data_IF_396090717519
#
_entry.id   IF_396090717519
#
_cell.length_a   1.000
_cell.length_b   1.000
_cell.length_c   1.000
_cell.angle_alpha   90.00
_cell.angle_beta   90.00
_cell.angle_gamma   90.00
#
_symmetry.space_group_name_H-M   'P 1'
#
loop_
_entity.id
_entity.type
_entity.pdbx_description
1 polymer ?
#
# COMPACT_ATOMS: atom_id res chain seq x y z
N UNK A 1 20.08 -12.51 3.35
CA UNK A 1 19.52 -13.52 4.26
C UNK A 1 18.09 -12.34 4.14
N UNK A 2 17.13 -13.14 4.84
CA UNK A 2 15.66 -12.54 5.22
C UNK A 2 15.08 -12.64 6.55
N UNK A 3 15.30 -11.45 7.10
CA UNK A 3 15.01 -11.05 8.49
C UNK A 3 13.38 -11.11 8.58
N UNK A 4 13.06 -11.32 9.69
CA UNK A 4 11.16 -11.29 10.67
C UNK A 4 10.86 -10.50 11.49
N UNK A 5 10.09 -9.29 10.80
CA UNK A 5 9.34 -8.64 11.69
C UNK A 5 8.18 -8.51 12.81
N UNK A 6 7.74 -8.99 13.85
CA UNK A 6 6.05 -9.56 14.12
C UNK A 6 5.68 -8.13 14.79
N UNK A 7 4.45 -8.18 14.83
CA UNK A 7 4.12 -6.88 15.04
C UNK A 7 2.27 -7.28 15.94
N UNK A 8 1.57 -7.48 17.17
CA UNK A 8 0.60 -7.71 17.48
C UNK A 8 0.02 -6.70 18.71
N UNK A 9 -1.36 -6.95 18.30
CA UNK A 9 -2.21 -6.19 19.40
C UNK A 9 -2.62 -7.02 20.77
N UNK A 10 -2.21 -5.98 21.84
CA UNK A 10 -2.44 -6.39 22.99
C UNK A 10 -4.00 -6.45 23.45
N UNK A 11 -4.37 -7.71 24.10
CA UNK A 11 -6.03 -7.72 24.27
C UNK A 11 -7.07 -7.86 23.99
N UNK A 12 -6.71 -7.98 22.87
CA UNK A 12 -7.74 -8.95 21.36
C UNK A 12 -7.18 -9.24 20.35
N UNK A 13 -7.21 -10.90 20.72
CA UNK A 13 -6.89 -12.20 20.51
C UNK A 13 -7.43 -12.89 18.97
N UNK A 14 -8.83 -12.55 19.07
CA UNK A 14 -9.70 -12.55 18.62
C UNK A 14 -9.50 -11.83 16.82
N UNK A 15 -9.59 -10.16 17.14
CA UNK A 15 -9.69 -9.43 15.81
C UNK A 15 -7.82 -8.27 16.18
N UNK A 16 -7.27 -8.64 16.76
CA UNK A 16 -6.39 -7.53 17.07
C UNK A 16 -5.80 -7.58 15.84
N UNK A 17 -4.87 -6.42 15.64
CA UNK A 17 -3.82 -6.55 14.88
C UNK A 17 -2.62 -7.18 14.53
N UNK A 18 -2.37 -7.88 13.74
CA UNK A 18 -1.30 -9.34 13.52
C UNK A 18 -0.37 -9.35 12.32
N UNK A 19 0.95 -8.28 12.31
CA UNK A 19 1.85 -8.05 11.40
C UNK A 19 2.58 -9.01 11.33
N UNK A 20 3.27 -9.91 9.93
CA UNK A 20 4.31 -10.67 10.03
C UNK A 20 4.36 -10.17 8.46
N UNK A 21 6.01 -9.32 8.68
CA UNK A 21 6.50 -8.89 7.63
C UNK A 21 8.20 -9.48 7.43
N UNK A 22 8.06 -10.19 6.72
CA UNK A 22 9.55 -10.46 5.57
C UNK A 22 10.27 -9.24 5.64
N UNK A 23 11.54 -9.25 5.69
CA UNK A 23 12.19 -7.98 4.95
C UNK A 23 13.67 -8.78 4.67
N UNK A 24 14.75 -7.66 3.68
CA UNK A 24 15.85 -7.93 3.39
C UNK A 24 16.69 -6.97 4.21
N UNK A 25 16.12 -5.82 4.80
CA UNK A 25 17.04 -4.98 5.31
C UNK A 25 16.97 -5.95 6.97
N UNK A 26 18.42 -5.64 7.25
CA UNK A 26 18.67 -6.31 8.74
C UNK A 26 18.03 -5.52 10.08
N UNK A 27 18.05 -6.54 11.23
CA UNK A 27 17.15 -6.53 12.15
C UNK A 27 17.91 -7.28 13.28
N UNK A 28 18.29 -6.70 13.89
CA UNK A 28 19.53 -6.65 15.00
C UNK A 28 18.76 -5.89 16.17
N UNK A 29 18.30 -5.02 16.23
CA UNK A 29 17.77 -3.87 17.40
C UNK A 29 16.28 -4.00 17.61
N UNK A 30 15.51 -3.51 18.49
CA UNK A 30 14.30 -2.85 18.53
C UNK A 30 14.23 -1.68 17.58
N UNK A 31 15.22 -1.24 17.61
CA UNK A 31 14.88 0.63 16.77
C UNK A 31 14.68 -0.10 15.13
N UNK A 32 15.19 -0.92 14.84
CA UNK A 32 15.37 -1.63 13.28
C UNK A 32 13.74 -1.84 13.35
N UNK A 33 13.55 -3.16 14.17
CA UNK A 33 12.18 -3.78 13.93
C UNK A 33 11.01 -2.29 13.76
N UNK A 34 11.40 -1.28 14.67
CA UNK A 34 10.56 -0.21 14.21
C UNK A 34 10.30 0.71 13.14
N UNK A 35 11.58 0.76 12.30
CA UNK A 35 11.58 0.73 11.31
C UNK A 35 11.20 0.35 10.13
N UNK A 36 11.28 -0.71 10.18
CA UNK A 36 10.44 -1.91 9.62
C UNK A 36 8.91 -1.65 9.32
N UNK A 37 8.45 -1.34 10.56
CA UNK A 37 6.60 -1.53 10.66
C UNK A 37 6.80 -0.32 10.28
N UNK A 38 7.05 1.18 10.53
CA UNK A 38 7.12 2.36 10.01
C UNK A 38 7.17 1.75 8.42
N UNK A 39 7.61 1.94 7.94
CA UNK A 39 7.94 1.58 6.27
C UNK A 39 6.27 0.76 5.84
N UNK A 40 5.94 -0.24 6.58
CA UNK A 40 4.92 -0.85 6.61
C UNK A 40 3.70 0.22 6.41
N UNK A 41 3.80 0.68 7.63
CA UNK A 41 2.56 1.26 7.90
C UNK A 41 2.28 2.21 6.37
N UNK A 42 3.17 2.60 5.60
CA UNK A 42 3.08 4.00 4.58
C UNK A 42 2.69 2.77 3.32
N UNK A 43 2.37 1.64 3.37
CA UNK A 43 1.96 0.47 1.96
C UNK A 43 0.72 1.09 2.40
N UNK A 44 -0.54 1.33 2.76
CA UNK A 44 -1.48 2.07 2.31
C UNK A 44 -1.91 3.12 1.77
N UNK A 45 -0.35 4.23 1.25
CA UNK A 45 -0.48 5.32 0.88
C UNK A 45 -0.44 5.12 -1.04
N UNK A 46 -0.32 3.47 -1.59
CA UNK A 46 -0.89 3.24 -2.71
C UNK A 46 -2.05 2.91 -2.83
N UNK A 47 -3.22 2.46 -1.48
CA UNK A 47 -3.95 2.30 -1.81
C UNK A 47 -5.05 3.53 -2.25
N UNK A 48 -4.88 4.62 -1.12
CA UNK A 48 -5.38 6.33 -1.16
C UNK A 48 -4.79 7.15 -2.60
N UNK A 49 -3.78 6.45 -3.38
CA UNK A 49 -3.09 7.04 -4.55
C UNK A 49 -4.42 6.27 -5.69
N UNK A 50 -4.55 4.84 -5.45
CA UNK A 50 -5.55 4.25 -6.59
C UNK A 50 -6.73 4.86 -6.21
N UNK A 51 -7.60 5.38 -5.27
CA UNK A 51 -8.66 5.88 -4.61
C UNK A 51 -9.09 6.98 -5.75
N UNK A 52 -7.83 8.13 -4.85
CA UNK A 52 -7.95 9.21 -5.68
C UNK A 52 -7.89 8.97 -6.89
N UNK A 53 -6.95 8.09 -8.23
CA UNK A 53 -6.89 7.83 -9.50
C UNK A 53 -8.29 7.43 -9.77
N UNK A 54 -9.26 6.39 -9.18
CA UNK A 54 -10.30 5.47 -10.00
C UNK A 54 -11.77 6.51 -9.57
N UNK A 55 -11.42 7.24 -8.26
CA UNK A 55 -12.76 7.68 -7.82
C UNK A 55 -12.80 8.89 -7.58
N UNK A 56 -12.09 9.77 -7.16
CA UNK A 56 -12.04 10.82 -6.68
C UNK A 56 -11.05 12.23 -7.48
N UNK A 57 -10.61 11.49 -8.70
CA UNK A 57 -9.74 12.64 -8.94
C UNK A 57 -9.97 13.06 -10.49
N UNK A 58 -9.86 11.97 -10.90
CA UNK A 58 -10.48 11.88 -12.74
C UNK A 58 -11.65 11.52 -13.45
N UNK A 59 -12.20 10.72 -12.39
CA UNK A 59 -13.80 10.01 -13.01
C UNK A 59 -13.39 9.31 -14.02
N UNK A 60 -12.52 8.54 -14.20
CA UNK A 60 -11.77 7.73 -15.64
C UNK A 60 -12.62 6.47 -15.79
N UNK A 61 -13.82 6.32 -15.15
CA UNK A 61 -14.67 5.10 -15.19
C UNK A 61 -15.50 5.71 -15.48
N UNK A 62 -15.87 7.18 -15.18
CA UNK A 62 -17.20 7.73 -16.02
C UNK A 62 -16.88 7.97 -17.38
N UNK A 63 -15.63 8.34 -18.06
CA UNK A 63 -14.76 8.64 -19.60
C UNK A 63 -15.59 7.36 -20.09
N UNK A 64 -16.62 7.61 -21.06
CA UNK A 64 -17.52 7.10 -22.10
C UNK A 64 -16.55 6.80 -23.41
N UNK A 65 -15.20 6.64 -23.20
CA UNK A 65 -14.34 6.99 -24.40
C UNK A 65 -14.71 5.59 -25.19
N UNK A 66 -15.15 5.65 -26.21
CA UNK A 66 -15.85 4.58 -27.34
C UNK A 66 -14.96 3.65 -27.75
N UNK A 67 -13.48 3.49 -27.46
CA UNK A 67 -12.08 2.74 -27.89
C UNK A 67 -11.18 2.92 -26.70
N UNK A 68 -10.81 1.31 -26.89
CA UNK A 68 -9.37 0.97 -25.85
C UNK A 68 -8.53 2.03 -25.60
N UNK A 69 -7.76 1.97 -26.99
CA UNK A 69 -6.43 2.89 -27.48
C UNK A 69 -6.65 4.10 -26.71
N UNK A 70 -7.87 4.53 -26.52
CA UNK A 70 -7.75 6.15 -25.92
C UNK A 70 -7.79 6.16 -24.31
N UNK A 71 -8.45 5.16 -23.89
CA UNK A 71 -8.47 4.61 -22.62
C UNK A 71 -7.49 4.53 -21.99
N UNK A 72 -6.35 3.40 -22.62
CA UNK A 72 -4.66 3.55 -21.70
C UNK A 72 -4.19 4.61 -22.18
N UNK A 73 -4.42 5.04 -23.50
CA UNK A 73 -3.63 6.86 -23.22
C UNK A 73 -3.65 7.94 -21.95
N UNK A 74 -5.17 7.74 -21.75
CA UNK A 74 -5.76 9.07 -20.65
C UNK A 74 -5.43 8.47 -18.99
N UNK A 75 -5.58 6.88 -18.78
CA UNK A 75 -5.22 6.24 -17.70
C UNK A 75 -3.77 6.72 -17.53
N UNK A 76 -2.39 6.59 -18.66
CA UNK A 76 -1.58 6.77 -18.33
C UNK A 76 -0.88 7.81 -17.74
N UNK A 77 -1.31 8.99 -18.48
CA UNK A 77 -1.40 10.49 -18.43
C UNK A 77 -1.82 11.16 -17.22
N UNK A 78 -3.09 10.43 -16.43
CA UNK A 78 -3.66 10.89 -15.55
C UNK A 78 -2.97 10.08 -14.34
N UNK A 79 -1.93 9.17 -14.35
CA UNK A 79 -1.21 8.47 -13.42
C UNK A 79 -0.17 9.14 -12.82
N UNK A 80 0.52 10.18 -13.17
CA UNK A 80 1.88 10.71 -12.66
C UNK A 80 1.23 12.20 -12.42
#
# INVERSE_FOLDING_TARGET
PVYYVGSAERGNAENGLSWHLLTSEPVTSKEDALAIITYYEHRWLVEEYHKVWKSDGTDIESLRLQSQDNMERLVTINGF
#
